data_IF_660529001678
#
_entry.id   IF_660529001678
#
_cell.length_a   1.000
_cell.length_b   1.000
_cell.length_c   1.000
_cell.angle_alpha   90.00
_cell.angle_beta   90.00
_cell.angle_gamma   90.00
#
_symmetry.space_group_name_H-M   'P 1'
#
loop_
_entity.id
_entity.type
_entity.pdbx_description
1 polymer ?
#
# COMPACT_ATOMS: atom_id res chain seq x y z
N UNK A 1 -30.24 13.09 -6.72
CA UNK A 1 -28.92 12.65 -5.95
C UNK A 1 -28.05 11.72 -6.78
N UNK A 2 -27.46 11.56 -7.70
CA UNK A 2 -26.70 10.46 -8.54
C UNK A 2 -25.35 9.57 -7.56
N UNK A 3 -25.42 8.49 -7.64
CA UNK A 3 -23.90 8.19 -7.09
C UNK A 3 -23.31 7.43 -8.49
N UNK A 4 -21.94 7.09 -8.12
CA UNK A 4 -21.05 5.84 -9.42
C UNK A 4 -20.27 4.86 -8.35
N UNK A 5 -20.23 4.03 -8.42
CA UNK A 5 -19.27 3.59 -7.52
C UNK A 5 -18.34 2.84 -9.12
N UNK A 6 -17.24 2.76 -8.60
CA UNK A 6 -15.97 2.36 -10.02
C UNK A 6 -14.60 1.75 -8.74
N UNK A 7 -15.38 0.35 -9.38
CA UNK A 7 -14.10 -1.19 -8.96
C UNK A 7 -13.10 -0.98 -9.21
N UNK A 8 -11.97 -0.89 -8.36
CA UNK A 8 -10.30 -0.70 -8.46
C UNK A 8 -9.98 -2.01 -8.10
N UNK A 9 -8.78 -2.05 -8.57
CA UNK A 9 -7.86 -3.21 -8.15
C UNK A 9 -7.86 -3.58 -6.77
N UNK A 10 -7.88 -2.02 -6.40
CA UNK A 10 -7.36 -2.23 -4.82
C UNK A 10 -8.46 -2.16 -3.74
N UNK A 11 -9.75 -1.72 -4.19
CA UNK A 11 -10.81 -1.31 -4.29
C UNK A 11 -12.05 -0.52 -4.44
N UNK A 12 -12.94 -0.37 -3.80
CA UNK A 12 -14.12 0.72 -4.49
C UNK A 12 -13.75 2.30 -4.65
N UNK A 13 -13.63 3.50 -5.35
CA UNK A 13 -14.11 4.15 -5.45
C UNK A 13 -15.72 4.87 -5.43
N UNK A 14 -16.32 5.14 -4.54
CA UNK A 14 -17.62 5.46 -4.54
C UNK A 14 -17.64 7.52 -4.71
N UNK A 15 -18.46 7.74 -5.80
CA UNK A 15 -18.35 9.07 -5.96
C UNK A 15 -20.03 9.37 -5.67
N UNK A 16 -20.07 10.73 -5.21
CA UNK A 16 -22.03 11.16 -5.09
C UNK A 16 -21.68 13.04 -5.28
N UNK A 17 -22.94 12.81 -6.36
CA UNK A 17 -22.88 14.31 -6.56
C UNK A 17 -24.46 14.67 -6.17
N UNK A 18 -24.25 15.74 -5.38
CA UNK A 18 -25.34 16.78 -5.06
C UNK A 18 -25.72 18.00 -6.42
N UNK A 19 -26.75 17.56 -7.05
CA UNK A 19 -27.07 18.60 -8.12
C UNK A 19 -27.97 19.28 -7.37
N UNK A 20 -28.28 19.97 -5.68
CA UNK A 20 -28.98 21.26 -5.76
C UNK A 20 -27.35 21.79 -5.21
N UNK A 21 -26.60 21.80 -4.15
CA UNK A 21 -25.18 22.04 -3.40
C UNK A 21 -24.31 22.23 -4.99
N UNK A 22 -24.46 21.50 -5.63
CA UNK A 22 -22.89 21.12 -7.04
C UNK A 22 -21.81 20.71 -6.51
N UNK A 23 -22.11 19.93 -5.19
CA UNK A 23 -20.58 18.99 -4.74
C UNK A 23 -20.70 17.93 -5.37
N UNK A 24 -19.62 17.33 -5.59
CA UNK A 24 -19.07 16.17 -5.36
C UNK A 24 -18.24 15.41 -4.37
N UNK A 25 -19.11 14.90 -3.41
CA UNK A 25 -17.76 14.10 -2.11
C UNK A 25 -17.54 12.95 -3.29
N UNK A 26 -16.55 12.13 -2.48
CA UNK A 26 -15.56 10.59 -3.33
C UNK A 26 -14.65 10.36 -1.36
N UNK A 27 -15.08 9.18 -1.68
CA UNK A 27 -14.64 8.06 -0.14
C UNK A 27 -14.25 6.58 -1.54
N UNK A 28 -12.82 6.56 -0.67
CA UNK A 28 -12.36 5.42 -1.10
C UNK A 28 -12.00 4.36 -0.02
N UNK A 29 -12.58 3.03 -0.13
CA UNK A 29 -12.32 2.06 0.38
C UNK A 29 -11.36 0.88 -0.22
N UNK A 30 -10.34 0.76 0.64
CA UNK A 30 -9.02 -0.36 0.38
C UNK A 30 -9.80 -1.41 0.82
N UNK A 31 -10.19 -2.47 0.44
CA UNK A 31 -10.00 -3.74 0.39
C UNK A 31 -8.72 -4.82 0.21
N UNK A 32 -8.23 -4.49 -1.07
CA UNK A 32 -6.98 -5.09 -1.06
C UNK A 32 -5.87 -4.34 -1.40
N UNK A 33 -4.66 -4.90 -0.11
CA UNK A 33 -2.86 -4.34 -0.46
C UNK A 33 -2.63 -4.66 -1.50
N UNK A 34 -1.97 -2.80 -2.46
CA UNK A 34 -1.14 -2.84 -3.29
C UNK A 34 -0.07 -3.62 -3.28
N UNK A 35 0.45 -4.53 -4.08
CA UNK A 35 1.30 -5.70 -4.02
C UNK A 35 2.80 -5.04 -4.94
N UNK A 36 3.71 -5.13 -4.57
CA UNK A 36 4.81 -4.41 -5.01
C UNK A 36 4.96 -5.84 -5.75
N UNK A 37 5.42 -6.26 -7.06
CA UNK A 37 6.09 -7.13 -7.89
C UNK A 37 7.43 -7.20 -8.08
N UNK A 38 8.06 -8.50 -8.22
CA UNK A 38 9.59 -8.38 -8.30
C UNK A 38 9.93 -8.20 -9.43
N UNK A 39 10.90 -6.94 -8.95
CA UNK A 39 11.77 -6.07 -10.68
C UNK A 39 10.67 -4.70 -10.43
N UNK A 40 10.11 -4.54 -9.40
CA UNK A 40 9.77 -2.95 -9.61
C UNK A 40 10.11 -1.92 -8.90
N UNK A 41 10.36 -0.44 -8.78
CA UNK A 41 11.27 0.13 -8.34
C UNK A 41 10.71 0.44 -6.89
N UNK A 42 11.65 0.99 -6.05
CA UNK A 42 11.39 0.98 -4.49
C UNK A 42 10.93 1.84 -3.97
N UNK A 43 10.04 2.30 -4.68
CA UNK A 43 8.94 3.48 -4.40
C UNK A 43 7.16 3.57 -4.64
N UNK A 44 6.87 2.09 -5.84
CA UNK A 44 5.72 1.94 -6.25
C UNK A 44 4.57 2.74 -5.94
N UNK A 45 4.14 3.75 -6.35
CA UNK A 45 3.41 4.44 -6.66
C UNK A 45 2.24 4.30 -7.68
N UNK A 46 0.63 3.68 -7.23
CA UNK A 46 0.29 2.61 -8.03
C UNK A 46 -0.95 4.21 -8.10
N UNK A 47 -1.46 4.91 -9.55
CA UNK A 47 -2.43 5.88 -9.83
C UNK A 47 -3.45 5.55 -10.77
N UNK A 48 -4.10 6.21 -10.70
CA UNK A 48 -5.27 6.18 -11.55
C UNK A 48 -5.94 7.65 -11.33
N UNK A 49 -6.21 7.96 -13.09
CA UNK A 49 -6.80 8.94 -13.49
C UNK A 49 -8.07 8.74 -13.70
N UNK A 50 -9.31 9.66 -13.14
CA UNK A 50 -10.51 9.42 -13.37
C UNK A 50 -11.36 11.19 -14.04
N UNK A 51 -11.39 10.86 -15.10
CA UNK A 51 -12.68 11.92 -15.77
C UNK A 51 -13.60 11.80 -15.20
N UNK A 52 -13.91 12.80 -14.44
CA UNK A 52 -15.35 13.24 -13.94
C UNK A 52 -15.71 14.71 -15.28
N UNK A 53 -17.10 14.37 -15.89
CA UNK A 53 -18.12 15.00 -16.76
C UNK A 53 -19.30 15.38 -15.79
N UNK A 54 -19.63 16.38 -15.77
CA UNK A 54 -21.03 17.24 -15.35
C UNK A 54 -21.56 17.79 -16.58
N UNK A 55 -22.38 17.19 -16.61
CA UNK A 55 -23.43 17.48 -17.71
C UNK A 55 -24.68 18.13 -16.89
N UNK A 56 -25.03 19.42 -17.60
CA UNK A 56 -26.43 20.31 -17.41
C UNK A 56 -27.83 19.62 -18.47
N UNK A 57 -28.35 20.34 -17.84
CA UNK A 57 -30.22 19.82 -18.31
C UNK A 57 -30.28 20.13 -19.90
N UNK A 58 -29.26 20.87 -20.45
CA UNK A 58 -29.01 21.88 -21.69
C UNK A 58 -28.05 21.01 -22.64
N UNK A 59 -27.12 20.35 -21.80
CA UNK A 59 -25.87 19.51 -22.14
C UNK A 59 -24.70 19.80 -22.44
N UNK A 60 -24.64 21.29 -21.93
CA UNK A 60 -24.03 21.96 -21.28
C UNK A 60 -22.46 20.85 -20.22
N UNK A 61 -21.42 20.81 -20.50
CA UNK A 61 -20.46 20.31 -19.63
C UNK A 61 -19.40 20.78 -19.50
N UNK A 62 -19.17 20.42 -17.83
CA UNK A 62 -18.03 20.79 -17.33
C UNK A 62 -17.11 19.48 -17.27
N UNK A 63 -15.25 19.46 -17.35
CA UNK A 63 -14.82 18.20 -16.91
C UNK A 63 -14.36 18.59 -15.57
N UNK A 64 -13.76 17.46 -14.61
CA UNK A 64 -12.94 17.66 -13.52
C UNK A 64 -11.70 16.32 -13.49
N UNK A 65 -10.92 16.75 -13.18
CA UNK A 65 -9.77 15.25 -12.88
C UNK A 65 -9.42 15.40 -11.42
N UNK A 66 -9.97 13.91 -11.44
CA UNK A 66 -9.91 13.24 -9.90
C UNK A 66 -8.62 12.35 -10.08
N UNK A 67 -7.18 12.63 -9.71
CA UNK A 67 -6.31 11.12 -9.20
C UNK A 67 -6.46 10.53 -8.28
N UNK A 68 -6.34 9.62 -8.19
CA UNK A 68 -6.23 8.32 -6.82
C UNK A 68 -4.96 8.01 -6.69
N UNK A 69 -3.96 8.17 -6.11
CA UNK A 69 -2.83 7.68 -5.69
C UNK A 69 -2.96 6.59 -4.77
N UNK A 70 -2.48 5.65 -5.11
CA UNK A 70 -1.95 4.32 -3.58
C UNK A 70 -0.50 4.53 -3.50
N UNK A 71 0.12 4.60 -2.57
CA UNK A 71 1.38 4.42 -2.06
C UNK A 71 1.55 2.79 -1.75
N UNK A 72 2.48 1.89 -2.09
CA UNK A 72 2.96 1.07 -1.42
C UNK A 72 4.80 1.16 -1.59
N UNK A 73 5.47 0.30 -0.46
CA UNK A 73 6.21 0.97 0.11
C UNK A 73 6.98 -0.79 -0.16
N UNK A 74 8.20 -0.80 -0.55
CA UNK A 74 9.21 -2.03 -0.34
C UNK A 74 9.37 -2.77 0.62
N UNK A 75 9.47 -4.18 0.84
CA UNK A 75 10.25 -4.63 1.73
C UNK A 75 11.43 -4.45 2.04
N UNK A 76 11.90 -4.45 3.17
CA UNK A 76 13.16 -4.38 3.57
C UNK A 76 13.74 -5.35 4.48
N UNK A 77 15.10 -5.63 4.36
CA UNK A 77 16.10 -6.89 5.48
C UNK A 77 17.06 -5.60 5.96
N UNK A 78 17.28 -5.53 7.19
CA UNK A 78 18.49 -5.26 7.48
C UNK A 78 18.83 -5.98 8.72
N UNK A 79 20.61 -6.04 8.73
CA UNK A 79 20.96 -6.67 9.82
C UNK A 79 22.39 -6.02 10.38
N UNK A 80 22.43 -5.60 11.69
CA UNK A 80 23.75 -5.47 12.61
C UNK A 80 24.27 -6.01 13.16
N UNK A 81 25.86 -6.78 11.82
CA UNK A 81 26.84 -7.87 12.06
C UNK A 81 27.84 -7.14 12.39
N UNK A 82 28.51 -6.50 13.80
CA UNK A 82 30.29 -5.91 13.65
C UNK A 82 31.47 -7.77 13.91
N UNK A 83 32.00 -8.08 12.86
CA UNK A 83 33.05 -8.74 13.08
C UNK A 83 33.59 -8.25 14.69
N UNK A 84 33.66 -7.23 15.22
CA UNK A 84 34.55 -6.86 16.56
C UNK A 84 33.98 -7.57 17.46
N UNK A 85 32.61 -7.69 17.73
CA UNK A 85 32.28 -8.85 18.54
C UNK A 85 32.05 -9.86 18.57
N UNK A 86 32.36 -10.80 17.13
CA UNK A 86 32.18 -12.43 17.30
C UNK A 86 33.54 -13.05 17.41
N UNK A 87 33.95 -14.26 18.13
CA UNK A 87 34.89 -14.75 18.91
C UNK A 87 34.83 -16.33 18.71
N UNK A 88 35.51 -16.86 18.31
CA UNK A 88 35.52 -18.37 18.09
C UNK A 88 35.13 -18.99 19.04
N UNK A 89 33.92 -19.69 18.86
CA UNK A 89 33.33 -20.43 19.79
C UNK A 89 32.31 -19.51 20.37
N UNK A 90 32.38 -18.45 20.25
CA UNK A 90 30.83 -17.61 21.12
C UNK A 90 29.64 -17.81 20.13
N UNK A 91 28.63 -17.71 20.44
CA UNK A 91 27.27 -18.07 20.01
C UNK A 91 27.14 -16.39 20.14
N UNK A 92 27.00 -16.24 18.71
CA UNK A 92 26.71 -15.28 18.34
C UNK A 92 24.76 -14.60 18.30
N UNK A 93 24.54 -14.38 19.06
CA UNK A 93 23.14 -13.34 19.37
C UNK A 93 22.84 -11.84 18.47
N UNK A 94 21.99 -11.65 17.99
CA UNK A 94 21.36 -10.26 16.73
C UNK A 94 19.94 -10.19 16.42
N UNK A 95 19.85 -9.34 16.29
CA UNK A 95 18.24 -9.12 15.31
C UNK A 95 18.54 -9.17 14.06
N UNK A 96 17.21 -9.77 13.35
CA UNK A 96 16.79 -8.97 12.08
C UNK A 96 15.87 -8.66 11.83
N UNK A 97 16.12 -7.03 11.74
CA UNK A 97 14.91 -6.52 11.61
C UNK A 97 14.17 -6.64 9.89
N UNK A 98 12.90 -7.43 9.99
CA UNK A 98 12.58 -7.23 8.65
C UNK A 98 10.51 -6.55 8.41
N UNK A 99 10.61 -5.54 7.41
CA UNK A 99 9.36 -5.32 7.31
C UNK A 99 8.70 -5.38 5.64
N UNK A 100 7.61 -6.25 5.47
CA UNK A 100 7.41 -6.81 4.63
C UNK A 100 6.40 -5.97 3.80
N UNK A 101 6.09 -4.41 4.55
CA UNK A 101 5.52 -3.75 3.31
C UNK A 101 4.45 -3.69 3.58
N UNK A 102 3.43 -2.75 3.14
CA UNK A 102 2.29 -2.43 3.50
C UNK A 102 1.18 -3.75 3.06
N UNK A 103 1.44 -4.57 1.89
CA UNK A 103 0.67 -6.02 1.67
C UNK A 103 0.65 -6.88 2.77
N UNK A 104 1.84 -6.85 3.59
CA UNK A 104 2.07 -7.58 4.70
C UNK A 104 2.59 -9.06 4.79
N UNK A 105 2.59 -9.37 3.51
CA UNK A 105 3.24 -10.98 2.84
C UNK A 105 4.83 -10.90 2.66
N UNK A 106 5.20 -11.98 3.54
CA UNK A 106 6.49 -12.27 3.39
C UNK A 106 6.46 -13.13 4.59
N UNK A 107 7.79 -13.90 4.29
CA UNK A 107 8.31 -15.16 5.25
C UNK A 107 9.92 -14.61 5.16
N UNK A 108 10.67 -14.94 6.21
CA UNK A 108 12.47 -15.07 6.32
C UNK A 108 12.71 -16.35 6.48
N UNK A 109 13.69 -16.98 5.96
CA UNK A 109 14.16 -18.09 5.82
C UNK A 109 15.55 -17.99 5.97
N UNK A 110 16.32 -19.18 7.23
CA UNK A 110 17.07 -19.20 6.92
C UNK A 110 17.73 -20.49 6.87
N UNK A 111 18.48 -20.94 6.01
CA UNK A 111 18.76 -22.27 5.30
C UNK A 111 17.59 -23.03 4.24
N UNK A 112 16.40 -22.38 4.33
CA UNK A 112 15.38 -23.15 4.04
C UNK A 112 13.91 -22.86 5.05
N UNK A 113 14.94 -23.27 6.21
CA UNK A 113 13.63 -23.04 7.30
C UNK A 113 12.92 -21.24 7.91
N UNK A 114 11.75 -21.61 7.84
CA UNK A 114 11.04 -20.25 8.02
C UNK A 114 11.38 -20.04 9.31
N UNK A 115 11.72 -18.64 9.48
CA UNK A 115 11.81 -18.33 11.19
C UNK A 115 10.69 -17.69 11.51
N UNK A 116 10.68 -18.26 12.73
CA UNK A 116 9.15 -17.50 13.27
C UNK A 116 9.96 -16.11 14.34
N UNK A 117 8.81 -14.99 14.42
CA UNK A 117 9.26 -13.99 15.26
C UNK A 117 9.54 -14.63 16.73
N UNK A 118 10.45 -14.16 17.35
CA UNK A 118 10.92 -14.71 18.85
C UNK A 118 9.76 -13.74 19.48
N UNK A 119 9.02 -14.50 20.42
CA UNK A 119 8.17 -13.96 21.57
C UNK A 119 8.65 -12.70 22.00
N UNK A 120 7.87 -12.32 21.76
CA UNK A 120 8.09 -10.34 22.91
C UNK A 120 8.09 -10.91 24.05
N UNK A 121 9.67 -10.52 24.47
CA UNK A 121 9.88 -10.73 25.77
C UNK A 121 9.70 -9.29 26.50
N UNK A 122 8.36 -9.25 27.07
CA UNK A 122 7.94 -7.81 28.07
C UNK A 122 8.67 -7.40 28.51
N UNK A 123 9.41 -6.18 27.91
CA UNK A 123 9.85 -4.88 29.12
C UNK A 123 8.63 -4.10 30.13
#
# INVERSE_FOLDING_TARGET
EGGKDIELTEGTLNLKYDTASGKLEYSFVQDTAAVHKNGEALTSEKSYDIDVTFTDNVGQNVNADLTLTIEDDVPSISAQASSEYVKEGDQITGTVDVDFGADGEGYLTLDGEKMTKNPETGK
#
